data_IF_080050401030
#
_entry.id   IF_080050401030
#
_cell.length_a   1.000
_cell.length_b   1.000
_cell.length_c   1.000
_cell.angle_alpha   90.00
_cell.angle_beta   90.00
_cell.angle_gamma   90.00
#
_symmetry.space_group_name_H-M   'P 1'
#
loop_
_entity.id
_entity.type
_entity.pdbx_description
1 polymer ?
#
# COMPACT_ATOMS: atom_id res chain seq x y z
N UNK A 1 -5.48 18.79 -18.37
CA UNK A 1 -6.77 19.32 -17.77
C UNK A 1 -7.53 18.68 -17.03
N UNK A 2 -8.33 19.83 -16.23
CA UNK A 2 -9.30 19.54 -14.71
C UNK A 2 -10.21 18.71 -15.37
N UNK A 3 -10.63 17.27 -14.94
CA UNK A 3 -11.72 16.47 -15.24
C UNK A 3 -12.89 17.22 -14.92
N UNK A 4 -13.81 16.72 -15.98
CA UNK A 4 -15.41 17.76 -15.69
C UNK A 4 -16.27 16.56 -14.90
N UNK A 5 -17.46 17.44 -14.17
CA UNK A 5 -18.48 16.89 -13.73
C UNK A 5 -19.39 17.25 -13.80
N UNK A 6 -21.01 17.04 -14.09
CA UNK A 6 -22.29 17.79 -14.09
C UNK A 6 -22.37 17.92 -12.76
N UNK A 7 -22.93 19.16 -12.37
CA UNK A 7 -23.68 19.48 -10.94
C UNK A 7 -24.52 18.99 -11.49
N UNK A 8 -25.52 18.07 -10.29
CA UNK A 8 -26.43 17.31 -10.51
C UNK A 8 -27.82 18.33 -9.87
N UNK A 9 -27.53 19.61 -9.86
CA UNK A 9 -28.47 21.02 -9.10
C UNK A 9 -29.14 21.32 -10.44
N UNK A 10 -27.79 22.01 -11.13
CA UNK A 10 -28.31 22.87 -12.43
C UNK A 10 -28.29 22.26 -13.64
N UNK A 11 -27.19 21.29 -13.58
CA UNK A 11 -26.53 20.18 -15.02
C UNK A 11 -25.57 21.06 -15.72
N UNK A 12 -24.64 22.25 -14.73
CA UNK A 12 -23.53 22.72 -15.29
C UNK A 12 -22.12 22.48 -15.22
N UNK A 13 -21.58 22.41 -16.35
CA UNK A 13 -20.29 21.44 -16.22
C UNK A 13 -19.33 22.19 -15.27
N UNK A 14 -18.53 21.63 -14.29
CA UNK A 14 -18.04 22.17 -12.81
C UNK A 14 -16.38 21.04 -12.94
N UNK A 15 -15.11 21.52 -12.51
CA UNK A 15 -14.12 20.87 -12.20
C UNK A 15 -14.72 19.59 -11.24
N UNK A 16 -14.05 18.96 -11.12
CA UNK A 16 -14.61 17.98 -9.65
C UNK A 16 -13.93 18.18 -8.62
N UNK A 17 -13.13 19.33 -8.24
CA UNK A 17 -12.60 19.48 -7.04
C UNK A 17 -13.27 20.69 -6.64
N UNK A 18 -13.95 21.38 -7.06
CA UNK A 18 -14.95 22.57 -6.91
C UNK A 18 -16.28 21.89 -5.96
N UNK A 19 -16.09 22.81 -4.95
CA UNK A 19 -17.21 22.43 -3.57
C UNK A 19 -17.93 23.57 -4.29
N UNK A 20 -18.40 24.43 -4.33
CA UNK A 20 -19.48 25.29 -4.89
C UNK A 20 -19.78 25.30 -5.91
N UNK A 21 -20.74 24.80 -6.66
CA UNK A 21 -20.94 25.40 -8.18
C UNK A 21 -21.29 26.87 -8.41
N UNK A 22 -20.78 27.38 -9.75
CA UNK A 22 -20.01 28.76 -9.78
C UNK A 22 -21.78 29.01 -10.37
N UNK A 23 -22.43 27.96 -10.77
CA UNK A 23 -23.88 28.65 -11.53
C UNK A 23 -25.12 28.79 -10.66
N UNK A 24 -25.08 27.93 -9.85
CA UNK A 24 -26.24 27.61 -8.91
C UNK A 24 -26.16 27.94 -7.38
N UNK A 25 -24.73 27.86 -6.84
CA UNK A 25 -24.05 28.09 -5.99
C UNK A 25 -24.26 27.31 -5.03
N UNK A 26 -24.60 25.85 -5.44
CA UNK A 26 -24.94 24.72 -4.63
C UNK A 26 -24.34 23.91 -3.97
N UNK A 27 -24.17 23.95 -2.02
CA UNK A 27 -22.88 22.46 -1.92
C UNK A 27 -22.63 21.46 -2.37
N UNK A 28 -21.38 21.52 -3.13
CA UNK A 28 -20.82 20.16 -3.55
C UNK A 28 -19.85 19.16 -3.02
N UNK A 29 -19.60 20.01 -1.44
CA UNK A 29 -18.64 19.41 -0.80
C UNK A 29 -18.59 18.00 -0.88
N UNK A 30 -19.42 17.33 -0.26
CA UNK A 30 -20.00 15.61 -0.07
C UNK A 30 -19.88 14.99 -1.56
N UNK A 31 -19.89 15.48 -2.55
CA UNK A 31 -19.82 14.91 -3.99
C UNK A 31 -18.67 15.25 -4.12
N UNK A 32 -17.43 16.07 -3.97
CA UNK A 32 -16.39 15.81 -4.02
C UNK A 32 -15.32 15.09 -2.93
N UNK A 33 -16.11 15.01 -2.12
CA UNK A 33 -15.35 14.00 -0.55
C UNK A 33 -15.56 12.51 -1.60
N UNK A 34 -16.80 12.44 -2.29
CA UNK A 34 -17.18 10.98 -2.45
C UNK A 34 -16.05 10.98 -3.74
N UNK A 35 -15.90 11.63 -4.67
CA UNK A 35 -15.12 11.67 -6.10
C UNK A 35 -13.81 11.47 -6.57
N UNK A 36 -13.05 12.08 -4.62
CA UNK A 36 -11.50 12.32 -4.73
C UNK A 36 -11.44 11.37 -3.10
N UNK A 37 -12.21 10.75 -3.06
CA UNK A 37 -11.86 9.80 -1.55
C UNK A 37 -10.61 8.85 -1.69
N UNK A 38 -10.13 8.17 -3.63
CA UNK A 38 -8.96 7.93 -3.32
C UNK A 38 -7.44 8.90 -3.17
N UNK A 39 -7.82 9.77 -3.01
CA UNK A 39 -6.94 10.97 -2.88
C UNK A 39 -6.82 11.28 -1.56
N UNK A 40 -8.04 11.46 -0.83
CA UNK A 40 -7.70 11.69 0.82
C UNK A 40 -7.53 10.69 1.11
N UNK A 41 -7.79 9.38 1.40
CA UNK A 41 -7.23 8.14 1.43
C UNK A 41 -5.62 8.09 1.44
N UNK A 42 -4.99 8.12 0.78
CA UNK A 42 -4.03 8.79 0.02
C UNK A 42 -2.88 9.54 0.78
N UNK A 43 -3.66 10.64 0.94
CA UNK A 43 -2.92 12.13 1.95
C UNK A 43 -3.06 11.34 3.14
N UNK A 44 -3.88 10.98 3.66
CA UNK A 44 -3.87 10.53 5.44
C UNK A 44 -2.81 9.32 5.31
N UNK A 45 -2.71 8.48 4.42
CA UNK A 45 -2.16 7.24 4.10
C UNK A 45 0.02 7.84 4.00
N UNK A 46 -0.07 9.10 3.53
CA UNK A 46 1.13 9.66 3.20
C UNK A 46 1.35 10.34 4.87
N UNK A 47 0.87 11.14 5.18
CA UNK A 47 0.65 11.70 7.01
C UNK A 47 1.33 10.77 7.97
N UNK A 48 0.55 9.65 7.87
CA UNK A 48 0.64 8.61 8.54
C UNK A 48 2.07 7.78 8.72
N UNK A 49 2.83 7.64 7.34
CA UNK A 49 3.97 7.00 6.70
C UNK A 49 4.95 8.48 7.44
N UNK A 50 4.56 9.62 6.90
CA UNK A 50 5.72 10.52 7.89
C UNK A 50 5.57 10.83 8.71
N UNK A 51 4.53 10.47 9.72
CA UNK A 51 4.38 10.43 11.21
C UNK A 51 5.37 9.01 11.61
N UNK A 52 5.30 8.03 11.00
CA UNK A 52 6.25 6.68 11.13
C UNK A 52 5.28 5.52 11.68
N UNK A 53 3.99 6.14 11.57
CA UNK A 53 3.05 4.84 12.06
C UNK A 53 2.81 4.13 10.25
N UNK A 54 3.32 3.18 10.17
CA UNK A 54 3.65 2.58 8.86
C UNK A 54 1.83 1.65 9.18
N UNK A 55 1.13 1.59 9.99
CA UNK A 55 0.28 0.39 10.33
C UNK A 55 -0.30 1.17 9.61
N UNK A 56 -1.01 2.26 9.84
CA UNK A 56 -2.20 3.13 9.23
C UNK A 56 -2.00 3.30 8.18
N UNK A 57 -0.71 3.93 7.65
CA UNK A 57 -0.32 4.47 6.33
C UNK A 57 -0.36 3.00 5.32
N UNK A 58 -0.48 1.81 5.92
CA UNK A 58 -0.37 0.69 5.32
C UNK A 58 -1.94 0.81 4.95
N UNK A 59 -2.92 0.71 6.27
CA UNK A 59 -4.22 1.10 5.94
C UNK A 59 -5.31 1.61 5.30
N UNK A 60 -4.51 3.17 5.15
CA UNK A 60 -5.24 4.18 4.44
C UNK A 60 -4.91 3.89 2.69
N UNK A 61 -3.81 3.37 2.78
CA UNK A 61 -2.93 2.88 1.13
C UNK A 61 -4.32 2.03 0.74
N UNK A 62 -4.21 1.23 1.40
CA UNK A 62 -5.65 0.16 1.00
C UNK A 62 -6.69 0.75 0.55
N UNK A 63 -6.95 1.49 1.11
CA UNK A 63 -8.38 2.06 1.14
C UNK A 63 -8.13 3.04 -0.39
N UNK A 64 -7.58 3.51 -0.06
CA UNK A 64 -7.04 4.66 -1.84
C UNK A 64 -6.95 4.05 -3.08
N UNK A 65 -6.78 3.00 -3.14
CA UNK A 65 -6.43 1.67 -3.78
C UNK A 65 -7.96 0.56 -4.44
N UNK A 66 -8.42 1.04 -3.11
CA UNK A 66 -9.95 0.05 -2.81
C UNK A 66 -10.95 0.99 -4.27
N UNK A 67 -10.83 2.60 -4.25
CA UNK A 67 -11.18 3.20 -4.53
C UNK A 67 -10.68 3.89 -5.99
N UNK A 68 -9.31 3.37 -6.34
CA UNK A 68 -8.94 3.49 -7.92
C UNK A 68 -7.10 2.56 -8.01
N UNK A 69 -7.65 1.61 -8.17
CA UNK A 69 -6.81 0.02 -8.32
C UNK A 69 -5.40 0.74 -8.85
N UNK A 70 -5.28 1.60 -9.90
CA UNK A 70 -4.42 1.96 -10.49
C UNK A 70 -3.91 3.46 -10.25
N UNK A 71 -4.00 4.03 -8.80
CA UNK A 71 -3.75 4.91 -8.83
C UNK A 71 -2.00 5.20 -8.26
N UNK A 72 -1.29 5.21 -9.18
CA UNK A 72 0.39 5.03 -8.58
C UNK A 72 1.21 5.44 -8.27
N UNK A 73 0.47 6.88 -7.23
CA UNK A 73 1.21 7.18 -5.96
C UNK A 73 0.88 6.01 -4.54
N UNK A 74 -0.31 5.96 -5.35
CA UNK A 74 -0.40 4.62 -3.68
C UNK A 74 0.06 3.63 -3.51
N UNK A 75 0.13 3.37 -5.53
CA UNK A 75 0.94 1.97 -5.01
C UNK A 75 2.27 1.78 -5.21
N UNK A 76 3.07 2.43 -5.23
CA UNK A 76 4.53 3.14 -4.91
C UNK A 76 4.69 3.33 -3.41
N UNK A 77 3.83 4.28 -2.76
CA UNK A 77 4.19 4.31 -1.20
C UNK A 77 3.71 3.38 -0.46
N UNK A 78 2.28 2.47 -0.87
CA UNK A 78 2.40 1.12 -0.06
C UNK A 78 3.32 0.39 -0.57
N UNK A 79 4.09 -0.40 -1.40
CA UNK A 79 5.03 -1.05 -1.69
C UNK A 79 6.54 -0.56 -0.60
N UNK A 80 6.55 0.47 -0.80
CA UNK A 80 7.70 1.07 0.67
C UNK A 80 7.43 1.07 2.00
N UNK A 81 5.90 1.72 1.87
CA UNK A 81 5.43 1.66 3.60
C UNK A 81 5.46 -0.34 4.17
N UNK A 82 4.92 -1.05 3.03
CA UNK A 82 5.02 -2.49 3.10
C UNK A 82 7.03 -3.04 3.26
N UNK A 83 7.88 -2.62 2.53
CA UNK A 83 8.85 -2.81 2.70
C UNK A 83 9.54 -2.60 4.32
N UNK A 84 8.92 -1.00 4.66
CA UNK A 84 9.58 -0.46 5.88
C UNK A 84 9.14 -1.67 7.02
N UNK A 85 7.46 -2.11 6.66
CA UNK A 85 6.73 -2.93 7.80
C UNK A 85 7.79 -5.01 7.41
N UNK A 86 8.37 -4.99 6.79
CA UNK A 86 9.42 -6.36 6.16
C UNK A 86 8.16 -7.18 5.43
N UNK A 87 6.65 -6.93 4.74
CA UNK A 87 5.80 -7.50 4.16
C UNK A 87 6.56 -7.42 2.89
N UNK A 88 7.21 -8.14 2.61
CA UNK A 88 8.09 -8.06 1.36
C UNK A 88 7.04 -8.67 0.20
N UNK A 89 5.83 -9.83 0.73
CA UNK A 89 4.83 -10.44 -0.01
C UNK A 89 3.63 -9.19 -0.89
N UNK A 90 3.48 -8.02 -0.02
CA UNK A 90 2.42 -6.90 -0.28
C UNK A 90 3.17 -6.17 -1.64
N UNK A 91 4.94 -5.71 -0.10
CA UNK A 91 5.78 -4.21 -1.16
C UNK A 91 6.43 -4.93 -2.90
N UNK A 92 6.44 -6.24 -3.07
CA UNK A 92 6.86 -6.91 -4.28
C UNK A 92 5.26 -6.52 -5.17
N UNK A 93 4.09 -7.27 -4.59
CA UNK A 93 2.61 -6.90 -5.61
C UNK A 93 2.64 -5.77 -5.99
N UNK A 94 2.69 -5.15 -4.87
CA UNK A 94 2.11 -3.44 -4.79
C UNK A 94 3.58 -2.73 -6.19
N UNK A 95 4.61 -3.26 -6.19
CA UNK A 95 5.66 -3.00 -7.04
C UNK A 95 5.30 -2.91 -8.56
N UNK A 96 5.00 -4.22 -8.86
CA UNK A 96 4.70 -4.48 -9.65
C UNK A 96 3.66 -4.20 -10.16
N UNK A 97 2.21 -4.08 -10.13
CA UNK A 97 1.06 -3.52 -10.04
C UNK A 97 1.46 -1.91 -10.52
N UNK A 98 2.69 -1.11 -9.62
CA UNK A 98 2.95 0.46 -10.01
C UNK A 98 3.56 0.39 -11.54
N UNK A 99 4.41 -0.89 -11.38
CA UNK A 99 4.92 -1.13 -13.27
C UNK A 99 4.34 -1.10 -14.16
N UNK A 100 3.52 -1.87 -14.10
CA UNK A 100 2.06 -1.99 -14.84
C UNK A 100 1.37 -0.99 -15.12
N UNK A 101 1.37 -0.22 -14.38
CA UNK A 101 0.32 1.36 -14.29
C UNK A 101 1.06 2.62 -15.32
N UNK A 102 2.78 2.36 -15.30
CA UNK A 102 3.26 3.58 -15.46
C UNK A 102 4.96 2.24 -16.00
N UNK A 103 4.88 1.94 -17.08
CA UNK A 103 6.20 0.85 -17.38
C UNK A 103 7.20 1.20 -18.19
N UNK A 104 7.04 2.58 -18.86
CA UNK A 104 8.00 3.62 -19.03
C UNK A 104 8.60 5.03 -17.93
N UNK A 105 7.99 4.72 -16.96
CA UNK A 105 8.57 5.63 -16.22
C UNK A 105 9.95 5.67 -15.07
N UNK A 106 10.54 6.18 -15.44
CA UNK A 106 12.16 5.76 -15.21
C UNK A 106 11.78 5.71 -13.57
N UNK A 107 11.10 6.73 -13.23
CA UNK A 107 10.96 6.84 -11.16
C UNK A 107 9.96 5.51 -10.40
N UNK A 108 9.25 4.97 -11.42
CA UNK A 108 8.87 3.99 -10.88
C UNK A 108 9.48 2.88 -11.02
N UNK A 109 10.56 2.63 -12.34
CA UNK A 109 11.28 1.40 -12.81
C UNK A 109 11.95 1.49 -11.52
N UNK A 110 12.94 2.27 -11.11
CA UNK A 110 13.73 2.53 -10.04
C UNK A 110 13.47 2.15 -8.32
N UNK A 111 12.17 2.68 -8.26
CA UNK A 111 11.32 2.57 -6.88
C UNK A 111 11.39 1.07 -7.03
N UNK A 112 10.75 0.28 -8.10
CA UNK A 112 10.80 -1.33 -8.38
C UNK A 112 11.78 -1.99 -7.90
N UNK A 113 13.00 -1.68 -8.78
CA UNK A 113 14.52 -2.19 -8.59
C UNK A 113 14.80 -1.95 -7.58
N UNK A 114 15.13 -0.62 -5.94
CA UNK A 114 15.13 -0.71 -4.97
C UNK A 114 14.08 -1.59 -4.07
N UNK A 115 13.31 -1.92 -4.32
CA UNK A 115 12.43 -2.84 -3.17
C UNK A 115 13.33 -4.03 -3.34
N UNK A 116 13.24 -4.40 -4.49
CA UNK A 116 13.47 -6.19 -5.50
C UNK A 116 15.10 -5.85 -4.47
N UNK A 117 16.01 -5.21 -4.61
CA UNK A 117 17.43 -5.54 -4.01
C UNK A 117 16.94 -5.70 -2.60
N UNK A 118 16.08 -4.67 -1.71
CA UNK A 118 15.74 -4.98 -0.38
C UNK A 118 15.53 -6.34 -0.07
N UNK A 119 14.44 -6.87 -0.63
CA UNK A 119 13.72 -8.18 -0.70
C UNK A 119 14.89 -9.34 -0.92
N UNK A 120 15.74 -9.12 -2.01
CA UNK A 120 16.92 -9.94 -1.87
C UNK A 120 17.89 -10.39 -0.53
N UNK A 121 18.57 -9.20 -0.01
CA UNK A 121 18.97 -9.19 0.86
C UNK A 121 18.38 -9.66 2.20
N UNK A 122 17.27 -9.42 2.34
CA UNK A 122 16.16 -9.86 3.79
C UNK A 122 15.88 -11.68 2.86
N UNK A 123 16.03 -12.29 2.49
CA UNK A 123 15.86 -13.40 2.31
C UNK A 123 16.33 -14.49 3.00
N UNK A 124 16.08 -15.40 3.87
CA UNK A 124 17.05 -15.79 4.62
C UNK A 124 17.81 -16.62 3.66
N UNK A 125 19.23 -16.21 4.04
CA UNK A 125 20.50 -16.81 3.40
C UNK A 125 20.34 -18.43 3.90
N UNK A 126 19.90 -19.32 3.01
CA UNK A 126 19.92 -21.25 2.66
C UNK A 126 18.73 -21.70 3.82
N UNK A 127 17.89 -21.80 2.77
CA UNK A 127 17.11 -23.39 2.49
C UNK A 127 17.98 -24.40 1.93
N UNK A 128 18.52 -25.42 2.42
CA UNK A 128 18.84 -26.70 1.67
C UNK A 128 17.46 -27.11 0.90
N UNK A 129 17.49 -27.51 -0.13
CA UNK A 129 16.30 -27.59 -1.21
C UNK A 129 15.99 -29.54 0.21
N UNK A 130 15.04 -29.35 1.06
CA UNK A 130 14.29 -30.24 1.85
C UNK A 130 13.78 -31.71 0.45
N UNK A 131 15.14 -32.55 0.22
CA UNK A 131 14.52 -33.61 -0.12
C UNK A 131 13.47 -34.47 -0.10
N UNK A 132 12.25 -34.02 -1.06
CA UNK A 132 11.37 -34.70 -0.60
C UNK A 132 11.30 -35.98 -0.63
N UNK A 133 11.27 -36.89 0.28
CA UNK A 133 11.15 -38.14 -0.12
C UNK A 133 9.59 -38.30 0.15
N UNK A 134 9.09 -39.54 -1.09
CA UNK A 134 7.86 -39.49 -1.36
C UNK A 134 7.01 -39.94 -0.30
N UNK A 135 6.01 -39.73 0.30
CA UNK A 135 4.99 -40.23 1.12
C UNK A 135 4.11 -41.33 0.72
N UNK A 136 4.38 -42.58 0.82
CA UNK A 136 3.21 -43.77 0.80
C UNK A 136 1.90 -43.57 1.60
N UNK A 137 0.48 -43.89 1.26
CA UNK A 137 -0.50 -43.45 1.97
C UNK A 137 -0.03 -44.02 3.08
N UNK A 138 -1.59 -43.29 3.50
CA UNK A 138 -2.72 -43.49 4.98
C UNK A 138 -2.94 -44.66 5.30
N UNK A 139 -4.13 -44.94 6.23
CA UNK A 139 -4.48 -44.39 7.47
C UNK A 139 -4.39 -44.80 8.88
N UNK A 140 -4.37 -44.11 10.04
CA UNK A 140 -5.47 -44.51 11.14
C UNK A 140 -5.15 -44.02 12.63
N UNK A 141 -6.84 -43.50 12.84
CA UNK A 141 -6.96 -43.74 14.32
C UNK A 141 -6.56 -41.76 15.29
N UNK A 142 -7.88 -41.44 16.02
CA UNK A 142 -7.76 -40.52 16.89
C UNK A 142 -6.91 -41.05 18.03
N UNK A 143 -6.88 -39.69 19.27
CA UNK A 143 -6.63 -39.66 19.90
C UNK A 143 -6.21 -38.05 20.47
N UNK A 144 -7.66 -37.98 21.06
CA UNK A 144 -7.21 -36.23 22.41
C UNK A 144 -6.56 -36.49 22.75
N UNK A 145 -5.66 -35.51 23.11
CA UNK A 145 -4.84 -34.70 24.43
C UNK A 145 -4.46 -33.59 24.25
N UNK A 146 -5.16 -33.22 25.70
CA UNK A 146 -4.50 -31.30 26.33
C UNK A 146 -3.35 -31.35 26.54
N UNK A 147 -2.54 -30.00 26.32
CA UNK A 147 -1.43 -29.62 27.07
C UNK A 147 -1.14 -28.19 26.56
N UNK A 148 -1.29 -27.13 27.70
CA UNK A 148 -1.17 -25.83 27.98
C UNK A 148 0.47 -25.50 28.18
N UNK A 149 1.00 -24.73 27.20
CA UNK A 149 2.40 -24.44 27.62
C UNK A 149 2.51 -22.80 26.98
N UNK A 150 2.43 -22.05 28.04
CA UNK A 150 3.31 -20.80 28.41
C UNK A 150 4.71 -20.27 27.85
N UNK A 151 5.25 -19.34 27.63
CA UNK A 151 6.37 -18.57 27.12
C UNK A 151 5.96 -17.61 25.72
N UNK A 152 6.15 -16.48 25.58
CA UNK A 152 7.35 -15.50 27.00
C UNK A 152 7.73 -14.89 25.64
N UNK A 153 7.52 -13.55 26.19
CA UNK A 153 7.67 -12.10 25.37
C UNK A 153 9.26 -12.11 25.45
N UNK A 154 9.60 -11.66 24.11
CA UNK A 154 10.59 -10.93 23.58
C UNK A 154 10.29 -9.30 22.75
N UNK A 155 10.62 -8.61 24.19
CA UNK A 155 11.02 -7.33 23.35
C UNK A 155 12.25 -7.35 23.65
N UNK A 156 13.12 -6.50 22.07
CA UNK A 156 14.03 -5.66 22.75
C UNK A 156 14.14 -5.37 21.30
N UNK A 157 14.35 -3.40 21.38
CA UNK A 157 15.52 -2.88 20.11
C UNK A 157 15.99 -3.23 19.12
N UNK A 158 15.47 -2.44 17.77
CA UNK A 158 16.41 -1.44 17.03
C UNK A 158 15.87 -1.02 15.99
N UNK A 159 15.91 0.72 16.02
CA UNK A 159 16.85 1.22 16.29
C UNK A 159 17.60 1.24 14.69
N UNK A 160 16.89 2.29 14.41
CA UNK A 160 17.47 3.43 12.62
C UNK A 160 16.68 2.66 10.94
N UNK A 161 15.74 2.71 11.26
CA UNK A 161 14.82 2.14 9.58
C UNK A 161 14.66 3.31 8.72
N UNK A 162 15.98 4.19 7.82
CA UNK A 162 15.81 4.15 6.35
C UNK A 162 15.69 5.74 6.37
N UNK A 163 16.47 6.83 5.70
CA UNK A 163 16.17 8.36 5.60
C UNK A 163 15.16 8.11 3.87
N UNK A 164 14.84 7.43 3.47
CA UNK A 164 14.62 7.11 2.21
C UNK A 164 13.09 7.85 2.14
N UNK A 165 12.49 8.42 3.34
CA UNK A 165 10.72 8.98 3.28
C UNK A 165 10.93 10.63 2.76
N UNK A 166 12.34 10.89 2.92
CA UNK A 166 13.00 12.56 2.75
C UNK A 166 12.45 12.49 1.32
N UNK A 167 11.74 13.90 0.61
CA UNK A 167 11.19 14.02 -0.66
C UNK A 167 12.00 14.30 -1.27
N UNK A 168 12.02 13.72 -2.73
CA UNK A 168 12.69 14.63 -3.94
C UNK A 168 11.62 15.89 -4.19
N UNK A 169 11.50 16.67 -3.71
CA UNK A 169 10.96 17.95 -4.18
C UNK A 169 11.69 18.89 -5.26
N UNK A 170 12.11 18.21 -6.04
CA UNK A 170 12.57 19.22 -7.26
C UNK A 170 12.23 19.43 -8.61
N UNK A 171 11.60 20.51 -8.41
CA UNK A 171 11.53 21.41 -9.14
C UNK A 171 10.90 21.08 -10.86
#
# INVERSE_FOLDING_TARGET
MRPLMACPYCGGSVPHDTTVCPDCHEDLAALVRLTLEHAIWYNEGLAAAQGGDLETARARLLCALERSPRFLPALLLLAKVAAALEDWALARRSAVRALEAAPDDVRVRRAVAAIEAAALQQAPQGGHPARSHPRDAAPGASGTAQGSGRRAGVTTLLGSIFPWLGGDGGR
#
